data_IF_756799786032
#
_entry.id   IF_756799786032
#
_cell.length_a   1.000
_cell.length_b   1.000
_cell.length_c   1.000
_cell.angle_alpha   90.00
_cell.angle_beta   90.00
_cell.angle_gamma   90.00
#
_symmetry.space_group_name_H-M   'P 1'
#
loop_
_entity.id
_entity.type
_entity.pdbx_description
1 polymer ?
#
# COMPACT_ATOMS: atom_id res chain seq x y z
N UNK A 1 5.29 -12.56 9.26
CA UNK A 1 4.32 -11.68 7.53
C UNK A 1 4.80 -10.90 6.88
N UNK A 2 3.67 -10.64 5.74
CA UNK A 2 4.36 -9.55 4.75
C UNK A 2 3.63 -8.65 4.59
N UNK A 3 3.83 -7.19 4.22
CA UNK A 3 3.55 -6.08 4.31
C UNK A 3 3.57 -5.44 3.29
N UNK A 4 2.94 -5.35 2.10
CA UNK A 4 2.97 -4.27 0.68
C UNK A 4 2.61 -2.65 1.12
N UNK A 5 3.62 -1.99 0.93
CA UNK A 5 3.17 -0.48 0.72
C UNK A 5 3.82 0.03 -0.58
N UNK A 6 2.70 0.99 -1.13
CA UNK A 6 2.79 1.57 -2.47
C UNK A 6 2.94 3.23 -2.12
N UNK A 7 3.03 3.82 -1.10
CA UNK A 7 3.00 5.34 -0.42
C UNK A 7 4.31 5.47 0.33
N UNK A 8 3.87 6.47 1.16
CA UNK A 8 4.76 7.09 1.67
C UNK A 8 6.08 6.35 3.32
N UNK A 9 5.38 4.94 3.31
CA UNK A 9 6.45 4.10 3.54
C UNK A 9 7.59 3.46 2.81
N UNK A 10 7.55 3.70 1.25
CA UNK A 10 8.19 2.87 0.13
C UNK A 10 10.15 3.50 0.34
N UNK A 11 10.90 3.20 -0.12
CA UNK A 11 12.29 3.45 0.02
C UNK A 11 12.46 4.91 -0.31
N UNK A 12 13.16 5.69 0.10
CA UNK A 12 13.48 7.28 -0.53
C UNK A 12 12.10 7.86 -0.15
N UNK A 13 11.27 7.66 0.43
CA UNK A 13 10.28 8.05 1.39
C UNK A 13 9.58 8.64 2.69
N UNK A 14 8.73 9.55 2.91
CA UNK A 14 8.96 10.18 4.39
C UNK A 14 8.61 9.36 5.32
N UNK A 15 8.19 8.30 5.15
CA UNK A 15 8.30 7.45 6.33
C UNK A 15 9.09 5.92 6.43
N UNK A 16 9.74 5.94 5.78
CA UNK A 16 10.27 4.76 5.33
C UNK A 16 10.90 4.45 6.68
N UNK A 17 11.72 5.19 7.27
CA UNK A 17 12.06 5.30 8.75
C UNK A 17 11.62 3.97 9.70
N UNK A 18 10.21 4.12 9.61
CA UNK A 18 8.98 2.77 10.24
C UNK A 18 9.91 1.34 9.51
N UNK A 19 10.23 1.04 8.57
CA UNK A 19 10.39 0.12 7.88
C UNK A 19 11.91 -0.41 7.88
N UNK A 20 12.50 0.85 8.25
CA UNK A 20 14.80 0.66 7.84
C UNK A 20 15.53 -0.76 8.32
N UNK A 21 14.39 -1.12 9.33
CA UNK A 21 14.94 -2.39 9.90
C UNK A 21 14.09 -4.02 9.43
N UNK A 22 13.21 -3.39 8.62
CA UNK A 22 12.39 -4.84 7.89
C UNK A 22 13.12 -5.03 7.08
N UNK A 23 13.05 -6.66 6.78
CA UNK A 23 13.91 -7.47 5.40
C UNK A 23 12.65 -6.96 4.40
N UNK A 24 13.46 -6.39 3.34
CA UNK A 24 13.22 -6.02 2.48
C UNK A 24 12.83 -7.00 1.11
N UNK A 25 11.60 -8.00 0.60
CA UNK A 25 11.79 -8.74 -0.14
C UNK A 25 11.95 -8.61 -1.51
N UNK A 26 11.08 -7.37 -2.09
CA UNK A 26 11.82 -6.88 -3.20
C UNK A 26 10.31 -5.84 -3.62
N UNK A 27 10.38 -5.34 -4.91
CA UNK A 27 9.67 -4.59 -5.75
C UNK A 27 8.17 -5.37 -6.25
N UNK A 28 7.01 -4.88 -5.63
CA UNK A 28 5.63 -6.29 -6.16
C UNK A 28 4.85 -5.08 -7.10
N UNK A 29 3.79 -5.96 -7.68
CA UNK A 29 2.84 -5.15 -8.51
C UNK A 29 1.18 -5.98 -7.97
N UNK A 30 0.49 -5.12 -7.55
CA UNK A 30 -0.87 -5.78 -7.12
C UNK A 30 -1.14 -6.81 -8.30
N UNK A 31 -1.90 -7.80 -8.09
CA UNK A 31 -2.50 -9.31 -9.07
C UNK A 31 -3.46 -8.62 -9.81
N UNK A 32 -4.60 -8.10 -8.46
CA UNK A 32 -5.24 -7.18 -8.98
C UNK A 32 -5.38 -5.42 -9.25
N UNK A 33 -6.05 -4.88 -10.27
CA UNK A 33 -6.20 -3.54 -11.04
C UNK A 33 -6.95 -2.89 -9.32
N UNK A 34 -6.46 -1.78 -8.79
CA UNK A 34 -6.95 -1.13 -7.93
C UNK A 34 -6.70 0.47 -8.71
N UNK A 35 -7.54 1.71 -7.80
CA UNK A 35 -7.38 2.78 -8.24
C UNK A 35 -7.03 3.26 -7.31
N UNK A 36 -5.39 4.17 -7.49
CA UNK A 36 -4.90 4.93 -6.47
C UNK A 36 -4.32 6.32 -6.91
N UNK A 37 -4.97 7.25 -6.12
CA UNK A 37 -4.70 8.45 -5.94
C UNK A 37 -4.34 9.27 -5.33
N UNK A 38 -3.89 10.76 -5.32
CA UNK A 38 -3.06 11.62 -4.90
C UNK A 38 -4.15 11.89 -3.41
N UNK A 39 -3.32 11.96 -2.25
CA UNK A 39 -4.10 12.48 -1.42
C UNK A 39 -4.54 14.45 -1.67
N UNK A 40 -4.87 14.93 -0.95
CA UNK A 40 -5.12 16.44 -1.30
C UNK A 40 -4.01 17.27 -1.34
N UNK A 41 -3.30 16.78 -0.07
CA UNK A 41 -2.22 17.49 0.02
C UNK A 41 -0.46 17.12 -0.83
N UNK A 42 -0.88 15.84 -1.50
CA UNK A 42 0.02 15.23 -2.44
C UNK A 42 1.08 14.22 -1.83
N UNK A 43 1.06 14.40 -0.59
CA UNK A 43 2.28 13.71 0.56
C UNK A 43 2.08 12.38 0.68
N UNK A 44 0.82 11.68 0.30
CA UNK A 44 0.56 10.31 0.42
C UNK A 44 -0.58 9.94 -0.40
N UNK A 45 -0.63 8.49 -0.70
CA UNK A 45 -1.84 7.96 -1.61
C UNK A 45 -2.51 7.36 -1.51
N UNK A 46 -4.05 7.44 -1.88
CA UNK A 46 -4.85 6.53 -1.27
C UNK A 46 -5.28 5.76 -2.07
N UNK A 47 -5.04 4.18 -1.99
CA UNK A 47 -5.50 3.25 -2.60
C UNK A 47 -7.22 2.51 -2.19
N UNK A 48 -8.03 3.00 -3.01
CA UNK A 48 -9.52 2.60 -3.07
C UNK A 48 -9.48 0.94 -2.88
N UNK A 49 -10.77 0.37 -2.17
CA UNK A 49 -10.91 -0.46 -2.36
C UNK A 49 -11.92 -1.32 -3.27
N UNK A 50 -11.24 -1.01 -4.66
CA UNK A 50 -12.62 -0.92 -5.63
C UNK A 50 -11.73 -2.19 -6.86
N UNK A 51 -11.99 -3.22 -6.38
CA UNK A 51 -10.99 -4.40 -7.33
C UNK A 51 -11.43 -4.11 -8.60
N UNK A 52 -10.32 -4.41 -9.48
CA UNK A 52 -10.62 -4.95 -11.41
C UNK A 52 -10.82 -3.19 -11.53
N UNK A 53 -10.30 -2.08 -11.05
CA UNK A 53 -10.30 -0.54 -11.18
C UNK A 53 -9.34 0.01 -11.37
N UNK A 54 -8.39 0.51 -12.48
CA UNK A 54 -7.80 1.27 -12.35
C UNK A 54 -6.07 0.64 -13.02
N UNK A 55 -4.99 0.43 -12.04
CA UNK A 55 -4.03 -0.01 -12.26
C UNK A 55 -3.65 -1.08 -11.49
N UNK A 56 -2.39 -2.47 -11.86
CA UNK A 56 -1.97 -2.64 -10.93
C UNK A 56 -0.59 -1.76 -10.13
N UNK A 57 -0.84 -2.35 -8.89
CA UNK A 57 0.03 -0.98 -8.37
C UNK A 57 1.13 -1.48 -7.60
N UNK A 58 1.79 -0.58 -8.07
CA UNK A 58 3.24 -0.79 -8.19
C UNK A 58 3.70 -0.15 -6.97
N UNK A 59 4.84 -0.96 -6.21
CA UNK A 59 5.30 -0.84 -4.61
C UNK A 59 6.21 -1.65 -4.45
N UNK A 60 6.15 -2.00 -2.81
CA UNK A 60 7.29 -2.81 -2.06
C UNK A 60 7.16 -3.74 -1.16
N UNK A 61 7.72 -5.04 -0.86
CA UNK A 61 7.24 -5.92 -0.02
C UNK A 61 8.31 -6.36 1.24
N UNK A 62 7.51 -5.99 2.38
CA UNK A 62 8.61 -6.17 3.54
C UNK A 62 7.98 -7.86 4.54
N UNK A 63 8.90 -8.32 4.88
CA UNK A 63 8.63 -9.01 5.74
C UNK A 63 8.35 -8.33 6.94
N UNK A 64 7.64 -8.80 7.94
CA UNK A 64 7.68 -7.97 9.26
C UNK A 64 6.41 -8.61 10.39
N UNK A 65 6.78 -8.14 11.65
CA UNK A 65 6.56 -9.11 12.62
C UNK A 65 5.31 -8.58 13.36
N UNK A 66 4.62 -9.16 14.06
CA UNK A 66 3.31 -9.15 14.85
C UNK A 66 3.25 -7.65 15.76
N UNK A 67 4.60 -6.86 16.02
CA UNK A 67 5.04 -5.88 16.58
C UNK A 67 5.02 -4.37 16.06
N UNK A 68 5.80 -4.87 14.75
CA UNK A 68 6.20 -3.69 13.61
C UNK A 68 4.38 -3.68 12.93
N UNK A 69 4.19 -4.95 12.61
CA UNK A 69 2.54 -4.57 12.01
C UNK A 69 1.46 -3.58 12.98
N UNK A 70 1.35 -3.66 14.22
CA UNK A 70 0.76 -3.00 15.21
C UNK A 70 1.13 -1.25 14.91
N UNK A 71 2.36 -1.14 15.29
CA UNK A 71 3.11 0.36 15.09
C UNK A 71 2.39 1.14 13.46
N UNK A 72 2.62 0.12 12.78
CA UNK A 72 2.21 0.74 11.20
C UNK A 72 0.36 1.12 11.26
N UNK A 73 -0.18 -0.16 11.74
CA UNK A 73 -1.68 0.31 11.95
C UNK A 73 -1.97 1.22 12.97
N UNK A 74 -1.33 1.69 13.84
CA UNK A 74 -1.02 3.11 15.11
C UNK A 74 -1.06 4.06 13.88
N UNK A 75 -0.13 4.40 13.19
CA UNK A 75 0.35 5.33 12.00
C UNK A 75 -0.48 5.14 10.83
N UNK A 76 -1.55 4.08 10.49
CA UNK A 76 -2.25 4.49 9.22
C UNK A 76 -3.66 4.53 10.06
N UNK A 77 -3.55 5.00 11.37
CA UNK A 77 -4.97 5.17 11.76
C UNK A 77 -6.12 4.12 11.74
N UNK A 78 -5.53 2.38 11.53
CA UNK A 78 -6.36 1.56 11.55
C UNK A 78 -7.30 1.56 12.68
N UNK A 79 -9.01 1.39 12.30
CA UNK A 79 -9.49 1.36 10.82
C UNK A 79 -10.42 2.12 10.64
N UNK A 80 -9.78 3.40 11.04
CA UNK A 80 -10.63 4.90 10.55
C UNK A 80 -10.18 5.33 9.51
N UNK A 81 -9.06 5.52 9.39
CA UNK A 81 -8.43 6.02 8.49
C UNK A 81 -8.17 5.60 7.04
N UNK A 82 -7.41 4.34 7.74
CA UNK A 82 -7.31 3.27 6.80
C UNK A 82 -7.53 1.39 7.07
N UNK A 83 -8.19 0.86 6.36
CA UNK A 83 -8.42 -0.34 6.54
C UNK A 83 -7.55 -1.32 6.15
N UNK A 84 -6.79 -1.99 6.89
CA UNK A 84 -6.02 -3.12 6.44
C UNK A 84 -6.85 -4.65 6.23
N UNK A 85 -6.35 -4.80 4.75
CA UNK A 85 -6.75 -6.20 4.39
C UNK A 85 -5.54 -7.08 3.60
N UNK A 86 -5.58 -8.33 3.71
CA UNK A 86 -5.01 -9.31 2.45
C UNK A 86 -5.36 -9.28 1.27
N UNK A 87 -4.22 -9.18 0.20
CA UNK A 87 -4.23 -8.95 -1.52
C UNK A 87 -3.13 -9.46 -1.75
N UNK A 88 -3.36 -10.49 -2.97
CA UNK A 88 -2.44 -10.97 -4.09
C UNK A 88 -1.50 -9.85 -4.39
N UNK A 89 -0.29 -10.14 -4.08
CA UNK A 89 0.95 -9.46 -5.01
C UNK A 89 1.90 -10.31 -5.56
N UNK A 90 2.47 -9.83 -6.64
CA UNK A 90 3.88 -10.27 -7.49
C UNK A 90 4.86 -9.78 -7.37
N UNK A 91 6.04 -10.51 -6.68
CA UNK A 91 7.56 -10.29 -6.30
C UNK A 91 7.97 -11.37 -7.20
N UNK A 92 8.79 -11.01 -8.21
CA UNK A 92 9.74 -11.78 -8.86
C UNK A 92 8.98 -13.05 -9.42
N UNK A 93 8.00 -12.76 -10.33
CA UNK A 93 6.85 -13.32 -10.40
C UNK A 93 5.85 -14.91 -10.14
N UNK A 94 6.08 -14.52 -8.89
CA UNK A 94 5.60 -14.96 -7.48
C UNK A 94 4.95 -14.28 -6.85
N UNK A 95 3.48 -14.93 -7.03
CA UNK A 95 2.01 -14.70 -6.19
C UNK A 95 2.39 -14.59 -4.78
N UNK A 96 2.28 -13.39 -4.49
CA UNK A 96 1.86 -13.78 -2.56
C UNK A 96 1.01 -13.24 -2.09
N UNK A 97 0.65 -13.57 -0.76
CA UNK A 97 -0.45 -12.89 0.11
C UNK A 97 -0.01 -11.62 0.99
N UNK A 98 0.09 -10.72 1.04
CA UNK A 98 0.43 -9.99 1.95
C UNK A 98 -0.67 -8.73 2.36
N UNK A 99 -0.34 -8.15 3.38
CA UNK A 99 -1.31 -6.87 4.04
C UNK A 99 -0.94 -5.60 3.26
N UNK A 100 -1.91 -4.86 2.82
CA UNK A 100 -2.03 -3.44 2.51
C UNK A 100 -2.92 -2.89 2.93
N UNK A 101 -2.99 -1.46 3.09
CA UNK A 101 -3.80 -0.38 4.02
C UNK A 101 -4.87 0.35 2.99
N UNK A 102 -5.74 0.09 2.78
CA UNK A 102 -6.79 0.43 2.05
C UNK A 102 -7.76 2.04 2.43
N UNK A 103 -8.01 3.26 1.58
CA UNK A 103 -8.51 4.28 2.53
C UNK A 103 -9.87 3.98 2.79
N UNK A 104 -10.11 4.25 4.00
CA UNK A 104 -11.29 3.88 4.86
C UNK A 104 -12.67 4.35 4.35
N UNK A 105 -12.40 5.98 3.57
CA UNK A 105 -13.32 6.69 3.56
C UNK A 105 -13.80 6.75 2.08
N UNK A 106 -14.97 7.26 1.54
CA UNK A 106 -15.13 7.16 0.18
C UNK A 106 -14.53 8.82 -0.65
N UNK A 107 -13.95 8.14 -1.63
CA UNK A 107 -13.77 9.28 -2.23
C UNK A 107 -14.17 9.09 -3.74
N UNK A 108 -14.53 10.03 -4.38
CA UNK A 108 -14.61 10.03 -6.29
C UNK A 108 -13.33 10.88 -6.48
N UNK A 109 -13.31 9.86 -7.86
CA UNK A 109 -12.08 10.36 -8.78
C UNK A 109 -12.31 10.72 -10.37
N UNK A 110 -11.53 11.06 -11.03
CA UNK A 110 -11.55 10.93 -12.74
C UNK A 110 -10.39 10.08 -12.89
N UNK A 111 -10.88 9.47 -14.49
CA UNK A 111 -9.62 8.37 -14.97
C UNK A 111 -8.36 9.24 -14.70
N UNK A 112 -8.28 10.63 -15.08
CA UNK A 112 -6.91 11.49 -14.83
C UNK A 112 -6.27 11.50 -14.05
N UNK A 113 -6.97 11.44 -12.51
CA UNK A 113 -6.66 11.23 -11.24
C UNK A 113 -5.92 9.94 -10.53
N UNK A 114 -5.71 9.17 -11.73
CA UNK A 114 -5.47 7.66 -11.41
C UNK A 114 -3.75 7.68 -11.85
N UNK A 115 -3.47 6.99 -11.03
CA UNK A 115 -1.74 7.25 -10.95
C UNK A 115 -1.26 5.58 -10.45
N UNK A 116 -0.21 5.05 -11.13
CA UNK A 116 0.17 3.33 -11.04
C UNK A 116 0.73 3.38 -10.10
N UNK A 117 1.80 4.34 -9.29
CA UNK A 117 2.62 4.56 -8.33
C UNK A 117 3.13 5.95 -8.31
N UNK A 118 3.62 5.45 -7.22
CA UNK A 118 4.09 6.89 -6.23
C UNK A 118 5.09 7.57 -5.59
#
# INVERSE_FOLDING_TARGET
MTVFVYGSLKQNKKLHDFLKNAEFLGKAVTCKKYPLILSPSGWYPYLLNIPNTGFNIKGEVYKINYNLLKKLDRLEEVPFYYKRKRICVKINSKSISAWVYFYAGNKKFLVKDLIEEF
#
